data_IF_300353434260
#
_entry.id   IF_300353434260
#
_cell.length_a   1.000
_cell.length_b   1.000
_cell.length_c   1.000
_cell.angle_alpha   90.00
_cell.angle_beta   90.00
_cell.angle_gamma   90.00
#
_symmetry.space_group_name_H-M   'P 1'
#
loop_
_entity.id
_entity.type
_entity.pdbx_description
1 polymer ?
#
# COMPACT_ATOMS: atom_id res chain seq x y z
N UNK A 1 -5.51 -4.01 26.09
CA UNK A 1 -4.45 -5.03 26.71
C UNK A 1 -3.53 -4.99 25.34
N UNK A 2 -2.61 -4.16 25.45
CA UNK A 2 -1.52 -4.17 24.43
C UNK A 2 -0.68 -5.67 24.65
N UNK A 3 -0.08 -6.16 23.63
CA UNK A 3 1.18 -7.14 23.95
C UNK A 3 1.78 -6.48 23.81
N UNK A 4 2.93 -7.06 24.79
CA UNK A 4 4.41 -6.44 24.76
C UNK A 4 5.46 -7.19 23.55
N UNK A 5 4.66 -7.90 22.79
CA UNK A 5 5.24 -8.70 21.16
C UNK A 5 6.22 -9.72 22.06
N UNK A 6 6.15 -10.06 23.36
CA UNK A 6 7.13 -11.41 24.05
C UNK A 6 6.29 -12.02 24.97
N UNK A 7 5.90 -13.25 24.16
CA UNK A 7 5.74 -14.34 25.35
C UNK A 7 6.47 -15.11 26.77
N UNK A 8 5.63 -15.08 27.61
CA UNK A 8 6.65 -15.75 29.02
C UNK A 8 7.47 -16.53 28.78
N UNK A 9 7.71 -17.44 27.57
CA UNK A 9 8.88 -18.40 26.71
C UNK A 9 9.95 -17.86 25.82
N UNK A 10 9.60 -16.73 26.15
CA UNK A 10 10.54 -15.81 24.96
C UNK A 10 10.18 -16.39 23.26
N UNK A 11 9.12 -16.75 22.85
CA UNK A 11 8.52 -17.05 21.83
C UNK A 11 7.81 -15.39 21.35
N UNK A 12 8.29 -14.96 19.89
CA UNK A 12 7.43 -13.92 19.13
C UNK A 12 5.96 -14.55 19.25
N UNK A 13 5.11 -13.33 19.83
CA UNK A 13 3.68 -13.74 19.94
C UNK A 13 3.41 -13.59 18.48
N UNK A 14 2.44 -14.73 17.67
CA UNK A 14 1.72 -14.48 16.93
C UNK A 14 0.46 -13.72 16.72
N UNK A 15 1.02 -12.23 15.96
CA UNK A 15 -0.50 -11.33 16.41
C UNK A 15 -0.99 -11.67 14.39
N UNK A 16 -2.09 -11.86 14.83
CA UNK A 16 -2.85 -11.97 13.42
C UNK A 16 -3.53 -10.21 12.61
N UNK A 17 -3.14 -9.75 11.81
CA UNK A 17 -3.53 -8.80 10.85
C UNK A 17 -4.20 -8.99 9.82
N UNK A 18 -5.87 -8.16 10.62
CA UNK A 18 -6.61 -8.31 9.18
C UNK A 18 -6.26 -7.18 8.04
N UNK A 19 -6.27 -7.57 6.50
CA UNK A 19 -6.25 -6.54 5.96
C UNK A 19 -7.34 -6.56 5.14
N UNK A 20 -8.38 -5.73 4.90
CA UNK A 20 -9.49 -5.33 4.03
C UNK A 20 -8.95 -3.83 3.20
N UNK A 21 -9.05 -4.76 1.95
CA UNK A 21 -8.43 -3.32 0.88
C UNK A 21 -9.67 -2.22 0.55
N UNK A 22 -9.52 -0.98 0.57
CA UNK A 22 -9.60 0.04 0.25
C UNK A 22 -10.54 0.48 1.70
N UNK A 23 -11.07 -0.65 3.22
CA UNK A 23 -11.74 -0.24 4.13
C UNK A 23 -11.03 0.02 5.31
N UNK A 24 -9.88 -1.18 6.02
CA UNK A 24 -9.16 -1.10 7.03
C UNK A 24 -8.18 -2.23 6.79
N UNK A 25 -7.46 -1.91 7.84
CA UNK A 25 -6.04 -2.90 8.36
C UNK A 25 -6.08 -2.51 9.81
N UNK A 26 -6.41 -3.75 10.82
CA UNK A 26 -6.39 -3.82 12.50
C UNK A 26 -5.91 -5.52 12.77
N UNK A 27 -5.62 -5.25 13.70
CA UNK A 27 -4.76 -6.63 14.73
C UNK A 27 -6.08 -6.99 15.34
N UNK A 28 -6.76 -8.62 15.43
CA UNK A 28 -7.33 -9.03 15.70
C UNK A 28 -7.07 -10.23 16.85
N UNK A 29 -7.53 -11.19 17.51
CA UNK A 29 -7.80 -12.21 18.36
C UNK A 29 -9.03 -12.75 17.65
N UNK A 30 -9.90 -12.28 16.28
CA UNK A 30 -10.76 -13.17 16.41
C UNK A 30 -10.36 -14.62 15.32
N UNK A 31 -11.02 -15.67 15.34
CA UNK A 31 -10.53 -16.83 14.31
C UNK A 31 -11.44 -16.45 13.73
N UNK A 32 -11.09 -16.57 12.07
CA UNK A 32 -12.07 -16.93 10.91
C UNK A 32 -12.33 -17.93 10.33
N UNK A 33 -13.36 -19.21 9.75
CA UNK A 33 -12.84 -19.98 9.27
C UNK A 33 -12.72 -19.87 7.50
N UNK A 34 -11.51 -20.60 7.49
CA UNK A 34 -10.57 -20.34 6.43
C UNK A 34 -11.25 -21.50 5.39
N UNK A 35 -11.40 -20.16 3.80
CA UNK A 35 -11.93 -21.73 2.67
C UNK A 35 -10.69 -22.78 2.79
N UNK A 36 -11.04 -24.50 2.61
CA UNK A 36 -10.31 -25.35 2.02
C UNK A 36 -9.10 -25.29 1.09
N UNK A 37 -9.68 -24.07 -0.17
CA UNK A 37 -9.12 -24.07 -1.48
C UNK A 37 -8.13 -22.76 -1.19
N UNK A 38 -7.09 -22.50 -1.46
CA UNK A 38 -6.77 -21.31 -1.68
C UNK A 38 -6.69 -20.64 -2.92
N UNK A 39 -6.99 -19.31 -2.74
CA UNK A 39 -6.82 -18.00 -3.89
C UNK A 39 -5.57 -18.51 -4.56
N UNK A 40 -5.19 -18.45 -5.78
CA UNK A 40 -4.03 -18.06 -6.50
C UNK A 40 -3.23 -17.22 -5.83
N UNK A 41 -3.65 -15.69 -5.43
CA UNK A 41 -3.03 -15.01 -4.49
C UNK A 41 -2.36 -15.12 -3.21
N UNK A 42 -3.32 -15.84 -2.61
CA UNK A 42 -3.01 -16.45 -1.54
C UNK A 42 -1.60 -17.32 -1.40
N UNK A 43 -1.70 -18.57 -2.41
CA UNK A 43 -0.66 -19.07 -2.59
C UNK A 43 1.04 -18.49 -3.10
N UNK A 44 0.68 -17.26 -3.99
CA UNK A 44 1.48 -16.57 -4.00
C UNK A 44 2.27 -15.65 -2.98
N UNK A 45 1.63 -14.99 -1.65
CA UNK A 45 1.97 -14.27 -0.78
C UNK A 45 2.42 -15.46 0.15
N UNK A 46 1.66 -16.45 0.23
CA UNK A 46 2.29 -17.89 0.79
C UNK A 46 3.92 -18.21 0.61
N UNK A 47 3.82 -18.17 -1.18
CA UNK A 47 5.63 -19.14 -1.28
C UNK A 47 6.40 -17.55 -0.80
N UNK A 48 6.35 -16.35 -1.19
CA UNK A 48 7.14 -15.02 -0.88
C UNK A 48 7.32 -14.72 0.32
N UNK A 49 5.83 -14.68 1.04
CA UNK A 49 6.14 -14.26 2.74
C UNK A 49 6.31 -14.67 3.97
N UNK A 50 5.35 -15.99 4.05
CA UNK A 50 5.15 -17.20 5.01
C UNK A 50 6.10 -16.96 6.29
N UNK A 51 7.22 -17.30 5.50
CA UNK A 51 8.54 -17.70 6.23
C UNK A 51 9.45 -16.35 6.69
N UNK A 52 9.07 -14.96 6.19
CA UNK A 52 9.82 -13.94 6.60
C UNK A 52 8.97 -13.20 7.44
N UNK A 53 9.98 -12.29 8.17
CA UNK A 53 9.46 -11.59 9.37
C UNK A 53 9.34 -10.17 8.83
N UNK A 54 7.79 -9.65 9.13
CA UNK A 54 7.89 -8.24 8.85
C UNK A 54 8.57 -7.28 9.63
N UNK A 55 9.51 -6.33 8.56
CA UNK A 55 11.07 -5.58 8.96
C UNK A 55 10.13 -4.12 9.30
N UNK A 56 9.36 -3.61 8.36
CA UNK A 56 8.98 -2.19 8.72
C UNK A 56 7.57 -2.13 8.01
N UNK A 57 6.72 -1.20 8.43
CA UNK A 57 5.86 -0.76 7.94
C UNK A 57 5.63 0.81 7.86
N UNK A 58 5.51 1.13 6.65
CA UNK A 58 5.50 2.89 6.77
C UNK A 58 4.16 2.83 5.51
N UNK A 59 4.24 3.86 5.70
CA UNK A 59 2.87 5.09 4.66
C UNK A 59 4.09 5.40 3.42
N UNK A 60 3.23 5.09 2.10
CA UNK A 60 4.19 5.84 1.22
C UNK A 60 3.41 7.20 0.47
N UNK A 61 4.36 8.21 0.46
CA UNK A 61 3.83 9.79 0.54
C UNK A 61 2.78 10.14 1.64
N UNK A 62 1.90 11.19 1.32
CA UNK A 62 0.71 11.15 1.81
C UNK A 62 -0.46 10.81 1.50
N UNK A 63 -0.77 9.79 0.69
CA UNK A 63 -1.86 9.25 0.50
C UNK A 63 -1.86 7.76 1.49
N UNK A 64 -3.25 7.33 1.44
CA UNK A 64 -3.54 6.25 1.84
C UNK A 64 -3.28 4.88 1.34
N UNK A 65 -1.74 5.02 1.85
CA UNK A 65 -1.36 4.05 1.06
C UNK A 65 -0.37 3.60 1.90
N UNK A 66 -0.61 1.84 2.57
CA UNK A 66 0.82 1.54 3.64
C UNK A 66 1.42 0.65 2.76
N UNK A 67 2.80 0.60 3.05
CA UNK A 67 3.77 -0.53 2.43
C UNK A 67 4.53 -1.95 3.76
N UNK A 68 3.87 -2.55 3.53
CA UNK A 68 4.71 -3.31 4.54
C UNK A 68 6.05 -4.49 4.43
N UNK A 69 7.12 -4.31 4.74
CA UNK A 69 8.33 -5.03 4.02
C UNK A 69 8.26 -6.15 4.94
N UNK A 70 8.73 -7.21 4.12
CA UNK A 70 9.09 -8.62 4.47
C UNK A 70 10.44 -9.04 3.84
N UNK A 71 11.09 -9.11 5.16
CA UNK A 71 12.64 -9.77 4.65
C UNK A 71 13.74 -8.16 4.33
N UNK A 72 14.68 -8.62 3.84
CA UNK A 72 15.91 -7.54 4.14
C UNK A 72 16.37 -7.76 2.51
N UNK A 73 17.77 -6.60 1.87
CA UNK A 73 18.09 -6.74 0.78
C UNK A 73 17.31 -6.90 -0.39
N UNK A 74 17.81 -8.36 -0.98
CA UNK A 74 17.62 -8.25 -2.44
C UNK A 74 16.27 -9.52 -2.09
N UNK A 75 16.47 -10.11 -1.02
CA UNK A 75 15.01 -10.99 -0.96
C UNK A 75 13.84 -9.78 -0.13
N UNK A 76 13.81 -8.74 0.08
CA UNK A 76 12.73 -8.03 0.20
C UNK A 76 12.06 -8.54 -0.52
N UNK A 77 10.28 -8.37 0.30
CA UNK A 77 9.38 -8.24 -0.68
C UNK A 77 8.03 -7.41 0.11
N UNK A 78 7.63 -6.83 -0.95
CA UNK A 78 6.62 -5.71 -0.04
C UNK A 78 4.88 -5.91 -0.70
N UNK A 79 4.09 -5.87 0.69
CA UNK A 79 2.69 -5.93 0.92
C UNK A 79 2.20 -3.97 0.57
N UNK A 80 1.57 -3.59 -0.38
CA UNK A 80 1.12 -2.52 -0.71
C UNK A 80 -0.44 -3.05 -0.55
N UNK A 81 -0.70 -1.79 0.66
CA UNK A 81 -2.22 -2.26 0.53
C UNK A 81 -2.90 -0.43 0.57
N UNK A 82 -3.26 -0.98 -0.60
CA UNK A 82 -3.86 0.66 -1.23
C UNK A 82 -5.51 0.69 -0.31
N UNK A 83 -6.18 1.67 0.60
CA UNK A 83 -7.50 2.28 1.59
C UNK A 83 -7.94 3.64 0.91
N UNK A 84 -7.86 3.64 -0.78
CA UNK A 84 -8.42 4.86 -1.36
C UNK A 84 -9.70 4.12 -2.51
N UNK A 85 -10.85 4.82 -2.58
CA UNK A 85 -11.74 4.34 -3.74
C UNK A 85 -12.13 3.19 -3.58
N UNK A 86 -11.76 1.84 -4.34
CA UNK A 86 -12.08 0.42 -3.85
C UNK A 86 -11.48 -0.24 -3.13
N UNK A 87 -9.74 0.75 -3.47
CA UNK A 87 -8.59 -0.47 -2.22
C UNK A 87 -7.99 -1.33 -3.62
N UNK A 88 -6.52 -1.85 -3.13
CA UNK A 88 -5.87 -3.05 -3.68
C UNK A 88 -4.83 -3.48 -2.84
N UNK A 89 -4.90 -4.71 -2.45
CA UNK A 89 -3.60 -5.15 -2.36
C UNK A 89 -2.49 -6.08 -3.47
N UNK A 90 -1.03 -5.80 -3.22
CA UNK A 90 -0.40 -5.90 -4.10
C UNK A 90 0.79 -6.71 -3.40
N UNK A 91 1.28 -7.76 -4.01
CA UNK A 91 2.65 -8.33 -3.70
C UNK A 91 3.43 -7.35 -4.46
N UNK A 92 4.68 -7.15 -4.11
CA UNK A 92 5.91 -7.24 -4.72
C UNK A 92 7.38 -7.54 -4.33
N UNK A 93 8.34 -7.42 -5.15
CA UNK A 93 9.86 -7.32 -5.05
C UNK A 93 10.03 -6.89 -4.75
N UNK A 94 11.87 -6.46 -4.12
CA UNK A 94 12.45 -5.78 -3.60
C UNK A 94 12.15 -4.53 -4.62
N UNK A 95 12.20 -4.10 -5.93
CA UNK A 95 12.50 -3.42 -6.89
C UNK A 95 11.03 -3.06 -6.91
N UNK A 96 10.01 -3.65 -5.94
CA UNK A 96 8.69 -3.07 -6.64
C UNK A 96 7.83 -3.16 -7.97
N UNK A 97 8.24 -4.46 -8.31
CA UNK A 97 7.62 -5.34 -9.31
C UNK A 97 6.63 -5.80 -8.85
N UNK A 98 5.70 -5.70 -9.40
CA UNK A 98 4.56 -6.65 -9.13
C UNK A 98 4.00 -7.71 -9.20
N UNK A 99 4.50 -8.68 -8.55
CA UNK A 99 3.90 -10.07 -8.43
C UNK A 99 2.59 -10.41 -8.38
N UNK A 100 2.09 -10.26 -7.64
CA UNK A 100 0.43 -10.20 -7.93
C UNK A 100 -0.63 -9.49 -7.02
N UNK A 101 -1.89 -8.95 -7.50
CA UNK A 101 -2.57 -8.38 -6.92
C UNK A 101 -3.43 -8.35 -6.87
N UNK A 102 -4.88 -8.05 -6.28
CA UNK A 102 -6.24 -8.14 -6.33
C UNK A 102 -7.18 -8.07 -7.10
N UNK A 103 -6.87 -6.65 -8.03
CA UNK A 103 -7.01 -6.05 -9.17
C UNK A 103 -6.29 -5.38 -9.73
N UNK A 104 -6.32 -5.38 -10.85
CA UNK A 104 -6.22 -4.85 -11.82
C UNK A 104 -6.89 -3.73 -12.48
N UNK A 105 -6.51 -2.37 -12.15
CA UNK A 105 -6.90 -1.47 -12.17
C UNK A 105 -6.14 -0.26 -13.23
N UNK A 106 -6.74 0.83 -14.11
CA UNK A 106 -5.94 2.06 -14.90
C UNK A 106 -6.50 2.79 -14.09
N UNK A 107 -5.78 3.08 -12.95
CA UNK A 107 -5.51 5.04 -12.95
C UNK A 107 -5.75 5.77 -13.94
N UNK A 108 -7.12 6.36 -13.98
CA UNK A 108 -7.31 7.31 -14.87
C UNK A 108 -6.27 8.40 -14.93
N UNK A 109 -6.00 9.53 -15.30
CA UNK A 109 -4.49 10.13 -15.78
C UNK A 109 -5.50 11.71 -14.21
N UNK A 110 -4.98 11.68 -13.22
CA UNK A 110 -5.11 12.84 -12.58
C UNK A 110 -4.80 13.64 -12.82
N UNK A 111 -5.51 14.99 -12.77
CA UNK A 111 -5.07 16.50 -13.69
C UNK A 111 -3.49 16.34 -13.48
N UNK A 112 -2.31 15.77 -13.16
CA UNK A 112 -0.93 16.23 -12.34
C UNK A 112 0.00 15.45 -13.55
N UNK A 113 -0.46 14.83 -14.48
CA UNK A 113 0.79 14.50 -15.53
C UNK A 113 0.06 14.65 -16.96
N UNK A 114 0.63 15.79 -17.61
CA UNK A 114 0.77 16.15 -19.07
C UNK A 114 0.62 14.86 -19.91
N UNK A 115 0.79 13.72 -19.43
CA UNK A 115 0.63 12.46 -20.47
C UNK A 115 -0.76 11.89 -20.20
N UNK A 116 -1.75 12.17 -20.88
CA UNK A 116 -3.47 11.68 -21.21
C UNK A 116 -3.41 10.38 -20.91
N UNK A 117 -2.32 9.49 -20.53
CA UNK A 117 -1.94 7.70 -20.61
C UNK A 117 -2.15 7.74 -18.89
N UNK A 118 -3.18 7.17 -18.62
CA UNK A 118 -3.39 6.37 -17.02
C UNK A 118 -2.52 5.46 -16.93
N UNK A 119 -2.40 5.73 -15.68
CA UNK A 119 -1.48 4.39 -15.03
C UNK A 119 -1.67 3.16 -14.66
N UNK A 120 -1.26 2.62 -15.43
CA UNK A 120 -2.23 1.24 -15.21
C UNK A 120 -1.39 0.06 -14.35
N UNK A 121 -1.65 -0.33 -13.05
CA UNK A 121 -1.34 -1.34 -12.43
C UNK A 121 -1.49 -2.38 -12.79
N UNK A 122 -0.33 -3.08 -12.79
CA UNK A 122 -0.24 -4.89 -13.50
C UNK A 122 0.81 -5.37 -12.68
N UNK A 123 0.16 -6.92 -13.13
CA UNK A 123 0.88 -8.06 -12.57
C UNK A 123 2.72 -7.38 -13.92
N UNK A 124 3.95 -7.93 -13.31
CA UNK A 124 4.97 -7.52 -14.00
C UNK A 124 5.40 -6.33 -14.03
N UNK A 125 4.85 -5.60 -13.41
CA UNK A 125 5.03 -3.96 -13.57
C UNK A 125 5.70 -3.62 -12.71
N UNK A 126 6.39 -2.16 -12.49
CA UNK A 126 6.85 -1.63 -11.81
C UNK A 126 5.79 -0.56 -10.98
N UNK A 127 5.60 -1.00 -9.30
CA UNK A 127 4.56 -0.13 -8.82
C UNK A 127 4.76 1.55 -8.63
N UNK A 128 4.43 2.51 -8.89
CA UNK A 128 4.79 3.88 -9.00
C UNK A 128 5.12 4.33 -7.70
N UNK A 129 5.48 4.41 -6.76
CA UNK A 129 5.93 4.56 -5.40
C UNK A 129 6.27 6.31 -5.51
N UNK A 130 7.06 6.55 -6.71
CA UNK A 130 7.18 8.02 -7.25
C UNK A 130 6.15 8.73 -7.63
N UNK A 131 4.87 8.25 -7.88
CA UNK A 131 3.69 9.50 -8.22
C UNK A 131 2.67 9.33 -6.77
N UNK A 132 3.14 8.72 -5.59
CA UNK A 132 2.56 8.75 -4.32
C UNK A 132 2.79 10.63 -4.40
N UNK A 133 1.81 10.68 -3.46
CA UNK A 133 1.52 12.81 -2.97
C UNK A 133 2.47 13.13 -2.16
N UNK A 134 3.27 13.78 -2.09
CA UNK A 134 4.69 14.13 -1.19
C UNK A 134 3.87 15.40 -0.50
N UNK A 135 3.45 15.12 1.15
CA UNK A 135 2.92 16.76 1.82
C UNK A 135 4.29 17.93 1.45
N UNK A 136 3.64 18.75 0.81
CA UNK A 136 4.59 19.94 0.98
C UNK A 136 3.78 20.71 2.08
N UNK A 137 4.66 21.20 2.89
CA UNK A 137 3.86 22.52 3.73
C UNK A 137 3.42 23.72 3.08
N UNK A 138 2.48 24.07 3.90
CA UNK A 138 2.21 25.06 3.25
C UNK A 138 2.68 26.33 4.06
N UNK A 139 2.93 27.61 3.85
CA UNK A 139 3.42 28.80 4.47
C UNK A 139 2.46 30.10 4.21
N UNK A 140 2.29 30.69 5.00
CA UNK A 140 1.34 31.84 4.94
C UNK A 140 1.39 32.63 3.75
N UNK A 141 2.44 32.78 3.03
CA UNK A 141 2.87 33.00 2.30
C UNK A 141 2.32 32.75 0.91
N UNK A 142 2.51 31.45 0.92
CA UNK A 142 1.70 30.57 -0.52
C UNK A 142 0.63 30.53 0.18
N UNK A 143 -0.11 30.31 0.98
CA UNK A 143 -1.86 29.80 0.74
C UNK A 143 -2.31 31.53 0.38
N UNK A 144 -1.76 32.56 1.33
CA UNK A 144 -1.88 34.12 1.08
C UNK A 144 -2.38 34.11 -0.62
N UNK A 145 -1.03 34.07 -1.94
CA UNK A 145 -0.42 33.97 -2.84
C UNK A 145 -1.28 33.22 -3.68
N UNK A 146 -1.72 32.21 -2.96
CA UNK A 146 -3.01 31.02 -3.94
C UNK A 146 -4.35 31.65 -3.66
N UNK A 147 -4.90 32.25 -2.36
CA UNK A 147 -6.21 32.94 -2.22
C UNK A 147 -5.90 34.35 -3.18
N UNK A 148 -5.31 34.68 -3.20
CA UNK A 148 -5.52 35.71 -4.29
C UNK A 148 -4.91 36.03 -6.17
N UNK A 149 -4.80 34.85 -5.97
CA UNK A 149 -4.94 34.32 -7.48
C UNK A 149 -6.21 34.76 -8.31
N UNK A 150 -6.69 35.33 -9.18
CA UNK A 150 -7.79 34.98 -10.00
C UNK A 150 -7.70 33.59 -10.29
N UNK A 151 -9.24 32.90 -10.36
CA UNK A 151 -9.02 32.00 -11.25
C UNK A 151 -9.02 32.02 -12.60
N UNK A 152 -7.92 31.83 -13.27
CA UNK A 152 -7.78 31.54 -14.57
C UNK A 152 -9.09 30.78 -15.36
N UNK A 153 -10.07 31.16 -16.10
CA UNK A 153 -11.11 31.16 -16.21
C UNK A 153 -10.78 30.38 -17.48
N UNK A 154 -10.99 28.71 -17.41
CA UNK A 154 -11.17 28.14 -18.53
C UNK A 154 -11.25 28.45 -19.88
N UNK A 155 -9.77 28.87 -20.48
CA UNK A 155 -10.36 28.99 -22.30
C UNK A 155 -10.51 28.20 -23.17
N UNK A 156 -11.91 27.74 -23.60
CA UNK A 156 -12.09 27.04 -24.26
C UNK A 156 -10.45 25.68 -25.03
#
# INVERSE_FOLDING_TARGET
MNSSGITESGESEKVLLLMESGVRFHTTQYVRDKSTTPSGFTLKLRKHIRNKRLEDVRMLGYDRIILFQFGLGSNAHFIILELYAQGNILLTDSEYTVLTLLRSHRLLPDCYRDDNKGLAIMSRHRYPVEACRVFGRTDFAKLKDMLTKPDKADDK
#
